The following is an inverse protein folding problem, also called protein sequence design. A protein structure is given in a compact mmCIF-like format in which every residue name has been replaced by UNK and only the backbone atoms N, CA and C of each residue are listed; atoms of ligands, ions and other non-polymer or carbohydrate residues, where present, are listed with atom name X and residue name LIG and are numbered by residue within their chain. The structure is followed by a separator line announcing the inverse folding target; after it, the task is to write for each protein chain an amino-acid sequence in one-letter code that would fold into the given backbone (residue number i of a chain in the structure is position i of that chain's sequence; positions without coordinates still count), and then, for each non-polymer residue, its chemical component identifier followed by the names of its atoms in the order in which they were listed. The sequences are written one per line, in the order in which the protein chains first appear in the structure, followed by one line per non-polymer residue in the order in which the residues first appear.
data_IF_594517788374
#
_entry.id   IF_594517788374
#
_cell.length_a   1.000
_cell.length_b   1.000
_cell.length_c   1.000
_cell.angle_alpha   90.00
_cell.angle_beta   90.00
_cell.angle_gamma   90.00
#
_symmetry.space_group_name_H-M   'P 1'
#
loop_
_entity.id
_entity.type
_entity.pdbx_description
1 polymer ?
#
# COMPACT_ATOMS: atom_id res chain seq x y z
N UNK A 1 -18.75 13.13 20.23
CA UNK A 1 -18.26 12.35 19.01
C UNK A 1 -19.84 11.37 18.42
N UNK A 2 -20.11 11.95 17.44
CA UNK A 2 -21.77 11.22 16.44
C UNK A 2 -21.25 10.44 16.12
N UNK A 3 -21.52 9.33 15.63
CA UNK A 3 -20.99 8.08 15.41
C UNK A 3 -21.14 8.28 13.80
N UNK A 4 -19.99 8.16 12.74
CA UNK A 4 -20.69 7.84 11.56
C UNK A 4 -21.61 6.61 11.02
N UNK A 5 -22.58 7.20 10.50
CA UNK A 5 -23.55 5.92 10.11
C UNK A 5 -23.58 5.67 8.86
N UNK A 6 -23.40 4.14 8.54
CA UNK A 6 -23.20 3.87 7.00
C UNK A 6 -22.53 2.65 7.50
N UNK A 7 -22.74 1.91 6.17
CA UNK A 7 -21.96 0.39 6.85
C UNK A 7 -20.60 0.46 5.67
N UNK A 8 -20.15 0.62 7.08
CA UNK A 8 -18.22 0.90 6.95
C UNK A 8 -17.77 -0.26 6.96
N UNK A 9 -17.45 -1.01 6.05
CA UNK A 9 -17.13 -2.30 5.65
C UNK A 9 -15.22 -2.08 6.72
N UNK A 10 -14.28 -1.40 6.00
CA UNK A 10 -13.25 -0.99 6.33
C UNK A 10 -12.88 0.59 6.96
N UNK A 11 -11.98 0.36 7.82
CA UNK A 11 -11.30 1.80 8.07
C UNK A 11 -9.71 1.67 7.48
N UNK A 12 -9.57 2.61 7.46
CA UNK A 12 -7.57 2.80 6.97
C UNK A 12 -6.83 4.03 7.56
N UNK A 13 -5.79 3.61 8.54
CA UNK A 13 -5.51 4.71 9.71
C UNK A 13 -4.07 5.06 8.71
N UNK A 14 -3.90 6.27 8.43
CA UNK A 14 -2.13 6.61 7.97
C UNK A 14 -1.90 8.10 9.02
N UNK A 15 -1.05 7.53 10.05
CA UNK A 15 -0.16 8.38 10.72
C UNK A 15 0.77 9.09 10.33
N UNK A 16 1.37 10.48 10.52
CA UNK A 16 2.01 11.31 9.69
C UNK A 16 3.00 11.64 11.26
N UNK A 17 3.29 11.56 12.47
CA UNK A 17 3.95 11.84 13.28
C UNK A 17 4.57 10.31 13.50
N UNK A 18 6.03 10.62 13.73
CA UNK A 18 6.92 9.67 14.24
C UNK A 18 6.35 9.02 15.52
N UNK A 19 5.85 10.09 16.67
CA UNK A 19 5.36 9.96 17.57
C UNK A 19 4.44 8.71 17.91
N UNK A 20 3.53 8.24 17.16
CA UNK A 20 3.04 7.11 16.85
C UNK A 20 3.29 5.79 16.46
N UNK A 21 4.37 5.80 15.45
CA UNK A 21 5.46 4.67 15.77
C UNK A 21 5.13 4.07 16.49
N UNK A 22 4.82 2.14 16.71
CA UNK A 22 4.61 1.28 17.34
C UNK A 22 3.62 1.51 18.62
N UNK A 23 3.43 2.83 19.01
CA UNK A 23 2.08 2.77 19.80
C UNK A 23 0.63 2.48 19.15
N UNK A 24 0.73 2.49 18.14
CA UNK A 24 -1.00 2.07 17.59
C UNK A 24 -0.96 0.56 17.26
N UNK A 25 -0.17 -0.06 17.41
CA UNK A 25 -0.23 -1.46 16.75
C UNK A 25 -0.99 -2.65 17.19
N UNK A 26 -1.27 -2.18 19.05
CA UNK A 26 -2.32 -2.61 19.64
C UNK A 26 -3.49 -2.35 19.13
N UNK A 27 -4.37 -1.38 18.88
CA UNK A 27 -5.18 -0.69 18.29
C UNK A 27 -5.37 -0.84 17.06
N UNK A 28 -4.27 -1.21 15.94
CA UNK A 28 -4.77 -1.81 14.83
C UNK A 28 -4.91 -2.82 14.22
N UNK A 29 -4.45 -3.77 15.58
CA UNK A 29 -4.40 -5.59 15.73
C UNK A 29 -5.91 -6.16 15.88
N UNK A 30 -6.26 -5.47 17.30
CA UNK A 30 -7.53 -5.20 17.77
C UNK A 30 -8.70 -5.54 17.62
N UNK A 31 -8.39 -3.94 16.23
CA UNK A 31 -10.00 -3.33 15.85
C UNK A 31 -9.88 -3.94 13.85
N UNK A 32 -8.77 -4.20 14.04
CA UNK A 32 -8.70 -4.84 12.45
C UNK A 32 -8.58 -3.45 11.30
N UNK A 33 -8.06 -2.32 11.52
CA UNK A 33 -7.96 -1.38 10.94
C UNK A 33 -6.94 -1.41 10.18
N UNK A 34 -6.81 -0.98 8.58
CA UNK A 34 -5.52 -1.25 7.83
C UNK A 34 -4.85 -0.20 8.50
N UNK A 35 -3.79 -0.78 8.20
CA UNK A 35 -2.35 0.17 8.76
C UNK A 35 -1.70 1.20 6.74
N UNK A 36 -2.55 2.23 6.84
CA UNK A 36 -2.13 3.15 5.78
C UNK A 36 -0.37 3.57 5.50
N UNK A 37 0.30 2.80 4.84
CA UNK A 37 1.80 3.61 4.90
C UNK A 37 2.37 3.80 3.62
N UNK A 38 3.50 4.11 3.45
CA UNK A 38 4.26 4.29 2.28
C UNK A 38 4.96 3.07 2.26
N UNK A 39 4.87 1.88 1.48
CA UNK A 39 5.57 0.60 1.66
C UNK A 39 7.40 0.82 1.49
N UNK A 40 7.37 1.59 0.53
CA UNK A 40 8.68 1.64 0.07
C UNK A 40 9.62 2.25 1.43
N UNK A 41 9.34 3.16 2.63
CA UNK A 41 9.89 3.60 3.56
C UNK A 41 9.44 3.12 4.99
N UNK A 42 8.20 2.24 5.39
CA UNK A 42 7.58 1.97 6.32
C UNK A 42 7.08 0.27 6.19
N UNK A 43 7.16 -0.64 7.25
CA UNK A 43 6.56 -1.58 6.60
C UNK A 43 5.25 -1.65 7.67
N UNK A 44 3.98 -2.43 7.12
CA UNK A 44 2.59 -2.33 7.72
C UNK A 44 2.58 -3.10 8.65
N UNK A 45 1.87 -2.68 9.93
CA UNK A 45 1.84 -4.03 11.36
C UNK A 45 0.98 -5.03 11.16
N UNK A 46 -0.07 -4.88 10.34
CA UNK A 46 -0.70 -6.18 9.63
C UNK A 46 -0.87 -5.82 8.05
N UNK A 47 -0.99 -7.05 7.70
CA UNK A 47 -1.30 -7.59 5.97
C UNK A 47 -3.09 -7.96 6.49
N UNK A 48 -3.85 -7.69 6.36
CA UNK A 48 -5.13 -8.09 6.58
C UNK A 48 -5.64 -8.42 4.74
N UNK A 49 -7.09 -8.92 5.12
CA UNK A 49 -7.88 -9.48 3.50
C UNK A 49 -7.56 -8.25 2.91
N UNK A 50 -7.77 -7.17 2.95
CA UNK A 50 -7.74 -5.42 2.16
C UNK A 50 -6.33 -4.73 2.69
N UNK A 51 -5.54 -4.35 1.91
CA UNK A 51 -4.44 -3.56 2.39
C UNK A 51 -4.52 -2.65 1.66
N UNK A 52 -4.13 -1.12 2.23
CA UNK A 52 -4.18 -0.04 1.59
C UNK A 52 -2.65 0.81 1.57
N UNK A 53 -2.48 1.47 0.40
CA UNK A 53 -1.02 2.47 0.86
C UNK A 53 -1.10 3.29 0.45
N UNK A 54 0.19 4.38 0.85
CA UNK A 54 -0.21 5.47 -0.16
C UNK A 54 1.03 6.14 -0.31
N UNK A 55 1.80 6.10 -1.45
CA UNK A 55 3.01 6.83 -1.86
C UNK A 55 3.03 8.07 -2.19
N UNK A 56 4.26 8.67 -1.29
CA UNK A 56 3.47 10.79 -1.40
C UNK A 56 4.87 11.14 -1.63
N UNK A 57 5.83 10.06 -2.57
CA UNK A 57 6.76 10.84 -3.16
C UNK A 57 8.43 10.36 -2.48
N UNK A 58 9.37 11.64 -2.76
CA UNK A 58 10.54 10.98 -1.80
C UNK A 58 10.54 11.33 -0.71
N UNK A 59 11.53 11.20 0.83
CA UNK A 59 11.82 11.74 2.26
C UNK A 59 12.87 12.14 1.79
N UNK A 60 13.39 13.43 2.12
CA UNK A 60 14.09 14.30 2.46
C UNK A 60 14.30 14.76 3.65
N UNK A 61 15.46 14.55 4.95
CA UNK A 61 15.67 14.82 6.06
C UNK A 61 14.51 15.10 6.97
N UNK A 62 13.75 13.68 6.48
CA UNK A 62 12.42 13.40 7.50
C UNK A 62 11.47 14.32 6.78
N UNK A 63 11.13 14.99 5.86
CA UNK A 63 9.69 15.68 5.29
C UNK A 63 9.74 14.28 3.68
N UNK A 64 8.29 14.84 3.39
CA UNK A 64 7.80 14.39 2.54
C UNK A 64 8.13 15.07 1.18
N UNK A 65 8.36 14.85 -0.11
CA UNK A 65 9.24 15.62 -1.18
C UNK A 65 7.88 14.69 -2.21
N UNK A 66 6.51 15.63 -2.31
CA UNK A 66 5.78 15.02 -3.05
C UNK A 66 6.27 15.67 -4.86
N UNK A 67 6.69 16.55 -5.27
CA UNK A 67 7.16 16.98 -6.20
C UNK A 67 8.42 15.64 -6.72
N UNK A 68 8.66 14.35 -6.69
CA UNK A 68 9.49 13.47 -6.93
C UNK A 68 8.62 11.91 -7.94
N UNK A 69 9.16 11.75 -8.68
CA UNK A 69 8.75 10.65 -10.03
C UNK A 69 10.02 9.81 -9.02
N UNK A 70 9.37 8.35 -9.35
CA UNK A 70 9.90 7.17 -8.99
C UNK A 70 10.81 6.71 -9.57
N UNK A 71 11.90 5.92 -9.36
CA UNK A 71 12.47 5.18 -10.26
C UNK A 71 12.36 3.57 -10.57
N UNK A 72 12.72 3.57 -11.41
CA UNK A 72 11.95 1.80 -11.83
C UNK A 72 12.22 0.97 -11.19
N UNK A 73 13.32 1.09 -10.13
CA UNK A 73 13.93 0.01 -9.51
C UNK A 73 12.94 0.44 -7.78
N UNK A 74 12.58 1.51 -7.97
CA UNK A 74 11.80 1.52 -7.08
C UNK A 74 9.94 1.57 -7.28
N UNK A 75 9.88 1.22 -8.09
CA UNK A 75 8.17 0.80 -8.40
C UNK A 75 8.41 -0.77 -9.10
N UNK A 76 9.72 -1.61 -9.09
CA UNK A 76 9.81 -2.96 -9.24
C UNK A 76 9.57 -3.55 -7.25
N UNK A 77 10.59 -2.70 -7.11
CA UNK A 77 10.40 -3.03 -5.37
C UNK A 77 8.52 -2.76 -4.71
N UNK A 78 8.27 -1.82 -5.36
CA UNK A 78 6.37 -1.75 -5.08
C UNK A 78 6.07 -2.89 -5.06
N UNK A 79 6.08 -3.13 -6.98
CA UNK A 79 5.72 -4.53 -7.42
C UNK A 79 5.95 -5.68 -6.44
N UNK A 80 6.88 -5.77 -6.32
CA UNK A 80 7.37 -7.13 -5.45
C UNK A 80 6.70 -7.57 -4.37
N UNK A 81 6.42 -5.98 -3.57
CA UNK A 81 6.25 -5.97 -2.44
C UNK A 81 4.54 -6.37 -2.37
N UNK A 82 3.42 -5.97 -3.09
CA UNK A 82 2.06 -5.83 -3.46
C UNK A 82 2.19 -7.42 -3.79
N UNK A 83 2.98 -7.99 -4.90
CA UNK A 83 2.06 -8.96 -5.56
C UNK A 83 2.51 -10.26 -4.62
N UNK A 84 3.93 -9.92 -3.20
CA UNK A 84 3.95 -10.91 -2.50
C UNK A 84 2.84 -11.13 -1.27
N UNK A 85 1.62 -9.76 -1.40
CA UNK A 85 0.90 -10.06 -0.12
C UNK A 85 0.02 -10.86 -0.29
N UNK A 86 -0.54 -11.31 0.85
CA UNK A 86 -1.34 -12.74 0.99
C UNK A 86 -2.87 -11.92 0.99
N UNK A 87 -3.16 -10.60 0.81
CA UNK A 87 -4.09 -9.44 0.79
C UNK A 87 -4.82 -10.07 -0.63
N UNK A 88 -6.29 -10.32 -0.31
CA UNK A 88 -7.18 -10.40 -0.95
C UNK A 88 -7.43 -8.96 -2.13
N UNK A 89 -7.44 -8.19 -2.26
CA UNK A 89 -7.29 -6.61 -2.27
C UNK A 89 -6.54 -5.79 -1.67
N UNK A 90 -5.26 -5.14 -2.65
CA UNK A 90 -4.55 -4.34 -2.35
C UNK A 90 -4.78 -2.96 -3.27
N UNK A 91 -5.22 -1.96 -2.29
CA UNK A 91 -5.34 -0.43 -2.90
C UNK A 91 -3.72 -0.09 -3.09
N UNK A 92 -3.13 0.87 -3.69
CA UNK A 92 -2.27 1.48 -3.98
C UNK A 92 -2.42 2.58 -4.71
N UNK A 93 -2.43 3.85 -3.83
CA UNK A 93 -2.58 5.09 -3.82
C UNK A 93 -1.25 6.04 -4.32
N UNK A 94 -1.05 6.07 -5.48
CA UNK A 94 0.10 7.09 -5.75
C UNK A 94 -0.62 8.76 -5.55
N UNK A 95 0.45 9.29 -4.73
CA UNK A 95 -0.16 11.01 -4.32
C UNK A 95 1.38 11.72 -4.33
N UNK A 96 2.12 11.21 -4.84
CA UNK A 96 3.21 12.74 -5.37
C UNK A 96 2.90 13.15 -6.89
N UNK A 97 3.39 14.05 -7.48
CA UNK A 97 3.14 14.98 -8.65
C UNK A 97 3.44 14.33 -9.58
N UNK A 98 3.97 13.15 -9.74
CA UNK A 98 3.82 12.42 -10.92
C UNK A 98 2.77 11.32 -10.86
N UNK A 99 1.76 10.86 -10.14
CA UNK A 99 0.85 10.14 -9.50
C UNK A 99 0.48 9.27 -11.01
N UNK A 100 -0.06 9.93 -11.91
CA UNK A 100 -0.74 9.72 -13.22
C UNK A 100 0.13 8.69 -14.26
N UNK A 101 1.58 8.91 -14.02
CA UNK A 101 2.65 8.23 -14.97
C UNK A 101 3.20 6.90 -14.34
N UNK A 102 3.22 7.27 -12.81
CA UNK A 102 3.99 6.12 -12.08
C UNK A 102 3.25 5.11 -11.45
N UNK A 103 2.02 5.34 -11.52
CA UNK A 103 0.57 4.71 -11.29
C UNK A 103 0.71 3.43 -12.47
N UNK A 104 0.51 4.01 -13.93
CA UNK A 104 0.75 3.36 -15.10
C UNK A 104 1.80 2.75 -15.06
N UNK A 105 3.05 3.13 -14.57
CA UNK A 105 4.55 2.40 -14.82
C UNK A 105 4.15 1.23 -13.74
N UNK A 106 4.14 1.22 -12.88
CA UNK A 106 3.39 -0.01 -12.10
C UNK A 106 2.71 -0.89 -12.37
N UNK A 107 1.12 -0.27 -12.83
CA UNK A 107 0.45 -1.49 -13.15
C UNK A 107 0.85 -1.97 -14.78
N UNK A 108 1.96 -1.03 -15.45
CA UNK A 108 2.39 -1.93 -16.74
C UNK A 108 3.44 -3.38 -16.25
N UNK A 109 4.38 -3.38 -15.17
CA UNK A 109 5.21 -3.72 -14.31
C UNK A 109 4.66 -5.07 -13.65
N UNK A 110 3.56 -4.54 -12.90
CA UNK A 110 2.79 -5.65 -12.09
C UNK A 110 2.23 -7.10 -13.55
N UNK A 111 1.12 -6.36 -14.33
CA UNK A 111 1.20 -7.07 -15.35
C UNK A 111 1.89 -7.67 -15.94
N UNK A 112 3.37 -7.76 -16.49
CA UNK A 112 4.56 -7.88 -16.85
C UNK A 112 4.65 -9.45 -16.13
N UNK A 113 4.62 -9.33 -14.86
CA UNK A 113 4.83 -10.84 -13.81
C UNK A 113 3.90 -11.48 -13.88
N UNK A 114 2.45 -11.44 -13.88
CA UNK A 114 1.26 -11.73 -14.29
C UNK A 114 1.74 -13.24 -15.30
N UNK A 115 2.22 -12.32 -16.41
CA UNK A 115 2.67 -13.39 -17.95
C UNK A 115 3.25 -14.03 -17.81
N UNK A 116 4.64 -14.35 -17.13
CA UNK A 116 5.68 -15.11 -16.75
C UNK A 116 5.25 -16.29 -15.41
N UNK A 117 4.31 -16.47 -15.15
CA UNK A 117 3.28 -17.31 -13.99
C UNK A 117 3.15 -18.09 -14.87
N UNK A 118 3.11 -19.38 -14.53
CA UNK A 118 2.24 -20.45 -15.62
C UNK A 118 0.69 -20.62 -15.29
N UNK A 119 -0.19 -21.17 -16.35
CA UNK A 119 -1.81 -20.87 -15.79
C UNK A 119 -1.49 -21.64 -14.78
N UNK A 120 -2.48 -21.09 -13.76
CA UNK A 120 -3.40 -21.57 -12.93
C UNK A 120 -4.07 -23.05 -12.94
N UNK A 121 -3.50 -24.56 -12.80
CA UNK A 121 -4.54 -25.88 -13.51
C UNK A 121 -5.59 -25.80 -12.55
N UNK A 122 -6.81 -25.28 -13.48
CA UNK A 122 -8.07 -25.47 -12.85
C UNK A 122 -8.33 -27.37 -12.95
N UNK A 123 -7.99 -27.85 -11.74
CA UNK A 123 -8.49 -29.30 -11.58
C UNK A 123 -9.83 -29.07 -11.30
N UNK A 124 -11.03 -29.41 -11.37
CA UNK A 124 -11.78 -29.62 -10.65
C UNK A 124 -12.29 -30.91 -10.49
N UNK A 125 -12.94 -30.67 -8.92
CA UNK A 125 -13.53 -32.40 -8.43
C UNK A 125 -15.44 -31.82 -8.30
#
# INVERSE_FOLDING_TARGET
FEFVRGDIEKIGWEVRHESWKGKIDGILRELDVIHVVDPLYDVPVLIGKTSYFRLHGGREKGKIVYKYKYRDEEISRLVRFVSGLSSEVSYVMFNNSYMGEDSQRFLNMLRSIDTTSPPRSSSPM
#
